data_IF_306458592361
#
_entry.id   IF_306458592361
#
_cell.length_a   1.000
_cell.length_b   1.000
_cell.length_c   1.000
_cell.angle_alpha   90.00
_cell.angle_beta   90.00
_cell.angle_gamma   90.00
#
_symmetry.space_group_name_H-M   'P 1'
#
loop_
_entity.id
_entity.type
_entity.pdbx_description
1 polymer ?
#
# COMPACT_ATOMS: atom_id res chain seq x y z
N UNK A 1 -24.60 -28.23 -28.13
CA UNK A 1 -23.52 -27.08 -28.88
C UNK A 1 -23.78 -26.32 -27.86
N UNK A 2 -21.91 -26.14 -27.56
CA UNK A 2 -21.99 -25.08 -26.41
C UNK A 2 -21.50 -23.47 -26.68
N UNK A 3 -22.47 -23.06 -26.37
CA UNK A 3 -22.65 -21.39 -26.55
C UNK A 3 -21.58 -21.15 -26.34
N UNK A 4 -20.63 -20.10 -27.04
CA UNK A 4 -19.71 -19.79 -26.78
C UNK A 4 -19.72 -18.20 -25.75
N UNK A 5 -19.47 -18.45 -24.68
CA UNK A 5 -19.42 -17.96 -23.23
C UNK A 5 -18.65 -15.88 -23.73
N UNK A 6 -19.32 -15.06 -23.74
CA UNK A 6 -18.50 -13.76 -24.19
C UNK A 6 -17.35 -12.97 -23.48
N UNK A 7 -16.66 -13.70 -23.12
CA UNK A 7 -15.77 -13.51 -21.93
C UNK A 7 -14.23 -13.01 -22.11
N UNK A 8 -14.24 -12.60 -23.74
CA UNK A 8 -12.72 -12.36 -24.10
C UNK A 8 -12.61 -10.85 -23.83
N UNK A 9 -12.92 -9.94 -23.08
CA UNK A 9 -13.07 -8.85 -22.50
C UNK A 9 -11.93 -8.96 -21.14
N UNK A 10 -11.81 -9.70 -20.35
CA UNK A 10 -10.94 -9.70 -19.23
C UNK A 10 -9.72 -9.11 -20.14
N UNK A 11 -8.68 -9.88 -20.69
CA UNK A 11 -7.26 -9.44 -21.27
C UNK A 11 -6.82 -7.92 -21.06
N UNK A 12 -7.73 -7.13 -21.66
CA UNK A 12 -7.48 -5.69 -21.67
C UNK A 12 -7.75 -4.74 -20.29
N UNK A 13 -8.59 -5.33 -19.33
CA UNK A 13 -8.61 -4.79 -18.42
C UNK A 13 -7.04 -5.30 -17.84
N UNK A 14 -7.16 -6.67 -17.64
CA UNK A 14 -5.47 -6.97 -16.92
C UNK A 14 -4.79 -6.09 -17.31
N UNK A 15 -4.60 -5.96 -19.24
CA UNK A 15 -3.21 -5.34 -18.87
C UNK A 15 -3.40 -3.94 -18.53
N UNK A 16 -4.52 -3.19 -18.84
CA UNK A 16 -4.47 -1.96 -17.71
C UNK A 16 -4.46 -1.32 -16.71
N UNK A 17 -4.98 -2.56 -16.16
CA UNK A 17 -4.17 -2.86 -14.84
C UNK A 17 -3.20 -2.93 -14.15
N UNK A 18 -2.40 -4.13 -15.01
CA UNK A 18 -0.92 -4.24 -15.19
C UNK A 18 -0.12 -3.10 -14.96
N UNK A 19 -0.45 -2.45 -16.41
CA UNK A 19 0.39 -0.59 -16.40
C UNK A 19 -0.35 -0.07 -15.62
N UNK A 20 -1.44 0.32 -14.81
CA UNK A 20 -1.78 0.87 -13.52
C UNK A 20 -0.83 0.53 -11.94
N UNK A 21 -0.69 -0.63 -11.95
CA UNK A 21 -0.01 -1.04 -10.93
C UNK A 21 1.48 -0.85 -10.89
N UNK A 22 2.27 -1.03 -12.13
CA UNK A 22 3.59 -0.80 -12.80
C UNK A 22 3.96 0.91 -12.14
N UNK A 23 3.04 1.24 -13.23
CA UNK A 23 3.17 3.18 -12.39
C UNK A 23 3.03 3.82 -11.22
N UNK A 24 2.35 2.89 -10.58
CA UNK A 24 1.80 3.19 -8.73
C UNK A 24 3.45 2.70 -7.95
N UNK A 25 3.89 1.91 -8.63
CA UNK A 25 5.15 1.13 -8.03
C UNK A 25 6.41 2.59 -8.29
N UNK A 26 6.43 2.89 -9.73
CA UNK A 26 7.27 3.58 -9.71
C UNK A 26 7.52 4.98 -9.05
N UNK A 27 5.75 5.55 -8.74
CA UNK A 27 5.54 6.54 -7.69
C UNK A 27 6.07 6.21 -6.45
N UNK A 28 5.56 5.29 -5.93
CA UNK A 28 5.90 4.94 -4.47
C UNK A 28 7.39 4.98 -4.53
N UNK A 29 8.25 4.44 -5.10
CA UNK A 29 9.72 4.01 -5.04
C UNK A 29 10.21 5.48 -4.92
N UNK A 30 9.58 6.57 -6.15
CA UNK A 30 10.17 7.72 -6.01
C UNK A 30 9.88 8.62 -4.66
N UNK A 31 8.59 8.57 -3.93
CA UNK A 31 8.57 8.84 -3.19
C UNK A 31 9.02 8.75 -1.90
N UNK A 32 9.37 7.15 -1.70
CA UNK A 32 10.04 6.49 -0.64
C UNK A 32 11.97 7.16 -0.54
N UNK A 33 12.39 7.44 -2.01
CA UNK A 33 13.75 7.92 -2.13
C UNK A 33 13.61 9.29 -1.47
N UNK A 34 12.56 9.91 -1.68
CA UNK A 34 12.49 11.34 -1.36
C UNK A 34 11.69 11.31 0.16
N UNK A 35 11.34 10.58 1.01
CA UNK A 35 11.02 10.50 2.19
C UNK A 35 10.87 12.24 2.74
N UNK A 36 12.30 13.05 2.69
CA UNK A 36 12.75 14.16 3.81
C UNK A 36 11.16 15.06 2.92
N UNK A 37 10.91 15.38 1.87
CA UNK A 37 10.41 16.17 1.80
C UNK A 37 8.93 15.52 1.42
N UNK A 38 8.22 14.38 1.76
CA UNK A 38 7.17 14.23 1.89
C UNK A 38 6.56 14.21 3.19
N UNK A 39 5.10 13.71 3.32
CA UNK A 39 4.54 13.70 4.73
C UNK A 39 4.14 12.20 5.17
N UNK A 40 4.19 12.26 6.03
CA UNK A 40 4.36 10.50 7.11
C UNK A 40 2.98 10.02 6.38
N UNK A 41 1.91 10.80 5.47
CA UNK A 41 0.84 10.20 5.47
C UNK A 41 1.02 9.79 4.05
N UNK A 42 2.15 10.78 3.24
CA UNK A 42 2.32 9.99 2.06
C UNK A 42 3.04 8.82 1.73
N UNK A 43 4.07 8.96 2.89
CA UNK A 43 5.28 8.02 2.67
C UNK A 43 4.12 6.81 3.31
N UNK A 44 3.48 6.63 4.06
CA UNK A 44 2.81 5.68 4.84
C UNK A 44 1.82 4.96 3.35
N UNK A 45 1.39 5.76 2.48
CA UNK A 45 0.51 5.17 1.29
C UNK A 45 1.22 4.56 0.46
N UNK A 46 2.71 5.33 -0.28
CA UNK A 46 3.45 4.62 -0.85
C UNK A 46 4.41 3.62 -0.28
N UNK A 47 4.55 3.10 1.16
CA UNK A 47 4.63 2.06 1.54
C UNK A 47 3.55 0.51 1.43
N UNK A 48 2.32 1.31 1.67
CA UNK A 48 1.11 0.14 1.52
C UNK A 48 1.21 -0.33 0.09
N UNK A 49 1.59 0.49 -0.82
CA UNK A 49 1.72 0.46 -2.38
C UNK A 49 2.83 -0.88 -2.81
N UNK A 50 4.14 -0.84 -2.13
CA UNK A 50 5.50 -1.60 -2.29
C UNK A 50 4.99 -2.65 -1.42
N UNK A 51 4.19 -2.78 -0.15
CA UNK A 51 4.17 -4.11 0.75
C UNK A 51 3.18 -4.81 -0.13
N UNK A 52 2.17 -4.53 -0.81
CA UNK A 52 1.41 -5.12 -1.88
C UNK A 52 2.10 -5.57 -3.08
N UNK A 53 2.55 -4.81 -4.13
CA UNK A 53 2.57 -4.92 -5.21
C UNK A 53 4.04 -4.85 -5.50
N UNK A 54 4.86 -4.95 -4.51
CA UNK A 54 6.60 -4.40 -4.63
C UNK A 54 6.84 -5.89 -5.47
N UNK A 55 8.13 -5.64 -6.62
CA UNK A 55 8.68 -6.65 -7.39
C UNK A 55 9.06 -7.81 -6.42
N UNK A 56 10.18 -7.43 -5.19
CA UNK A 56 10.85 -7.96 -4.62
C UNK A 56 10.51 -8.24 -3.26
N UNK A 57 10.63 -9.77 -2.43
CA UNK A 57 10.60 -10.09 -1.25
C UNK A 57 11.32 -8.78 -0.19
N UNK A 58 12.40 -8.49 -0.45
CA UNK A 58 12.76 -7.68 0.29
C UNK A 58 12.44 -6.41 0.08
N UNK A 59 11.81 -5.89 -1.16
CA UNK A 59 10.80 -4.13 -0.91
C UNK A 59 10.19 -4.35 -0.33
N UNK A 60 9.46 -5.39 -0.19
CA UNK A 60 7.95 -5.34 0.67
C UNK A 60 8.37 -5.61 2.21
N UNK A 61 9.45 -5.95 2.75
CA UNK A 61 10.01 -6.01 3.72
C UNK A 61 10.62 -5.07 4.32
N UNK A 62 11.32 -4.51 3.34
CA UNK A 62 11.78 -2.60 3.94
C UNK A 62 10.73 -1.96 4.07
N UNK A 63 9.72 -1.74 2.78
CA UNK A 63 8.36 -1.05 3.47
C UNK A 63 7.29 -1.43 4.82
N UNK A 64 7.34 -2.56 4.64
CA UNK A 64 7.24 -2.99 6.31
C UNK A 64 7.69 -2.37 7.39
N UNK A 65 9.05 -2.39 7.14
CA UNK A 65 9.85 -1.74 8.06
C UNK A 65 9.74 -0.55 8.23
N UNK A 66 9.57 0.15 7.21
CA UNK A 66 9.24 1.55 7.38
C UNK A 66 7.97 2.09 7.75
N UNK A 67 7.09 1.66 7.73
CA UNK A 67 5.74 1.49 8.31
C UNK A 67 5.99 1.69 9.78
N UNK A 68 6.05 0.44 10.35
CA UNK A 68 6.22 0.36 12.00
C UNK A 68 7.25 1.67 12.45
N UNK A 69 8.47 1.92 11.75
CA UNK A 69 9.21 3.48 12.06
C UNK A 69 8.40 4.87 12.11
N UNK A 70 7.27 4.84 11.20
CA UNK A 70 6.32 6.05 11.04
C UNK A 70 5.12 5.81 11.97
N UNK A 71 4.77 4.46 12.56
CA UNK A 71 3.48 4.64 13.15
C UNK A 71 4.30 4.94 14.42
N UNK A 72 5.66 4.23 15.44
CA UNK A 72 6.37 5.05 16.22
C UNK A 72 6.49 6.59 16.33
N UNK A 73 6.78 7.11 15.55
CA UNK A 73 7.00 8.73 14.98
C UNK A 73 5.85 9.19 15.49
N UNK A 74 4.57 8.79 14.83
CA UNK A 74 3.10 9.26 15.45
C UNK A 74 2.62 8.99 16.34
N UNK A 75 3.05 9.22 17.76
CA UNK A 75 2.54 8.34 19.13
C UNK A 75 0.92 9.34 19.34
N UNK A 76 0.75 10.27 18.42
CA UNK A 76 -0.42 10.82 18.75
C UNK A 76 -1.80 9.71 18.12
N UNK A 77 -1.68 8.82 17.24
CA UNK A 77 -2.83 8.26 17.18
C UNK A 77 -2.43 6.35 17.61
N UNK A 78 -1.48 5.75 18.15
CA UNK A 78 -1.74 4.69 19.43
C UNK A 78 -2.10 5.03 20.07
N UNK A 79 -2.60 6.10 20.80
CA UNK A 79 -3.32 6.77 21.71
C UNK A 79 -4.92 6.31 21.98
N UNK A 80 -5.22 6.75 20.07
CA UNK A 80 -6.83 7.03 19.27
C UNK A 80 -7.37 5.22 19.09
N UNK A 81 -5.63 4.49 18.68
CA UNK A 81 -6.55 3.57 18.54
C UNK A 81 -6.92 2.25 19.94
N UNK A 82 -6.85 2.93 21.13
CA UNK A 82 -7.26 2.25 22.54
C UNK A 82 -9.13 2.54 22.50
N UNK A 83 -9.77 1.74 22.15
CA UNK A 83 -11.29 1.94 22.41
C UNK A 83 -11.00 1.95 23.91
N UNK A 84 -12.00 3.03 24.48
CA UNK A 84 -11.67 3.36 26.06
C UNK A 84 -13.19 2.03 26.25
N UNK A 85 -12.51 1.18 26.71
CA UNK A 85 -13.18 -0.31 27.49
C UNK A 85 -12.92 0.44 28.92
N UNK A 86 -13.82 1.46 29.24
CA UNK A 86 -14.66 1.37 31.07
C UNK A 86 -15.69 1.66 30.61
N UNK A 87 -16.32 0.44 31.14
CA UNK A 87 -17.91 0.80 31.46
C UNK A 87 -18.34 -1.31 32.18
N UNK A 88 -18.61 -1.14 33.40
CA UNK A 88 -18.77 -1.92 33.72
C UNK A 88 -18.67 -2.11 35.78
N UNK A 89 -18.84 -1.63 36.22
CA UNK A 89 -19.02 -2.15 37.95
C UNK A 89 -20.79 -1.17 38.17
#
# INVERSE_FOLDING_TARGET
>A
MSVPLPFRKRSHRDAARQDWIDERLREARIVVADVVHHSDHLVRLACNVLVRHGETPSEREDARLLLIVLDAKSPGRIARARPDREGGR
#
